data_IF_584313904577
#
_entry.id   IF_584313904577
#
_cell.length_a   1.000
_cell.length_b   1.000
_cell.length_c   1.000
_cell.angle_alpha   90.00
_cell.angle_beta   90.00
_cell.angle_gamma   90.00
#
_symmetry.space_group_name_H-M   'P 1'
#
loop_
_entity.id
_entity.type
_entity.pdbx_description
1 polymer ?
#
# COMPACT_ATOMS: atom_id res chain seq x y z
N UNK A 1 -12.03 11.88 1.38
CA UNK A 1 -12.32 11.25 0.57
C UNK A 1 -11.89 9.86 0.74
N UNK A 2 -12.49 8.79 0.69
CA UNK A 2 -12.06 7.32 0.65
C UNK A 2 -11.32 6.50 -0.51
N UNK A 3 -10.43 5.75 -0.10
CA UNK A 3 -9.78 5.03 -1.13
C UNK A 3 -11.16 4.21 -2.48
N UNK A 4 -12.27 4.07 -1.61
CA UNK A 4 -13.41 3.51 -2.29
C UNK A 4 -14.07 4.30 -2.98
N UNK A 5 -14.20 5.53 -2.65
CA UNK A 5 -14.23 6.88 -3.42
C UNK A 5 -13.07 7.27 -4.80
N UNK A 6 -12.33 6.85 -4.75
CA UNK A 6 -11.23 6.78 -5.60
C UNK A 6 -11.64 5.63 -6.60
N UNK A 7 -11.94 4.30 -6.25
CA UNK A 7 -12.20 3.48 -6.77
C UNK A 7 -13.67 3.53 -7.81
N UNK A 8 -14.30 3.96 -7.24
CA UNK A 8 -15.71 4.16 -7.64
C UNK A 8 -15.50 5.83 -9.42
N UNK A 9 -14.59 6.18 -8.77
CA UNK A 9 -14.37 7.25 -10.05
C UNK A 9 -13.75 6.81 -10.79
N UNK A 10 -12.63 6.34 -10.75
CA UNK A 10 -11.74 5.41 -11.82
C UNK A 10 -12.69 4.72 -12.91
N UNK A 11 -13.73 3.55 -12.07
CA UNK A 11 -14.54 2.43 -12.89
C UNK A 11 -15.38 3.67 -13.67
N UNK A 12 -16.26 4.72 -13.23
CA UNK A 12 -16.61 5.68 -14.08
C UNK A 12 -16.04 5.92 -15.24
N UNK A 13 -14.65 6.73 -15.10
CA UNK A 13 -13.67 7.11 -15.82
C UNK A 13 -13.52 5.81 -17.17
N UNK A 14 -13.16 4.81 -16.72
CA UNK A 14 -12.62 3.90 -17.36
C UNK A 14 -13.69 2.64 -18.31
N UNK A 15 -15.12 2.86 -17.45
CA UNK A 15 -15.97 2.20 -17.87
C UNK A 15 -15.56 0.71 -17.12
N UNK A 16 -14.65 0.76 -16.85
CA UNK A 16 -13.97 -1.15 -16.22
C UNK A 16 -14.47 -1.40 -15.00
N UNK A 17 -15.14 -2.35 -15.11
CA UNK A 17 -16.02 -2.88 -13.55
C UNK A 17 -15.36 -3.62 -12.63
N UNK A 18 -14.60 -3.85 -12.78
CA UNK A 18 -13.38 -4.89 -11.80
C UNK A 18 -12.41 -3.84 -11.64
N UNK A 19 -11.52 -2.93 -10.43
CA UNK A 19 -10.74 -1.88 -10.11
C UNK A 19 -11.15 -2.51 -8.72
N UNK A 20 -9.37 -2.76 -8.38
CA UNK A 20 -9.26 -2.55 -6.91
C UNK A 20 -7.47 -1.99 -6.59
N UNK A 21 -7.57 -1.39 -5.45
CA UNK A 21 -6.16 -0.80 -5.02
C UNK A 21 -5.59 -1.61 -3.98
N UNK A 22 -4.74 -1.45 -4.07
CA UNK A 22 -2.87 -1.73 -3.47
C UNK A 22 -2.40 -1.31 -2.46
N UNK A 23 -3.92 -1.34 -1.49
CA UNK A 23 -3.37 -1.04 0.32
C UNK A 23 -4.18 0.22 0.73
N UNK A 24 -5.62 0.34 1.29
CA UNK A 24 -5.98 1.37 1.87
C UNK A 24 -5.30 2.75 2.12
N UNK A 25 -6.00 3.87 1.82
CA UNK A 25 -5.28 5.15 2.39
C UNK A 25 -6.29 5.48 3.39
N UNK A 26 -5.84 6.18 4.56
CA UNK A 26 -6.84 6.98 5.78
C UNK A 26 -7.40 8.52 5.00
N UNK A 27 -8.46 8.23 5.14
CA UNK A 27 -9.44 9.49 4.64
C UNK A 27 -8.79 10.80 4.32
N UNK A 28 -7.69 11.29 5.82
CA UNK A 28 -7.05 12.33 5.71
C UNK A 28 -5.67 12.09 5.08
N UNK A 29 -5.35 11.22 4.43
CA UNK A 29 -4.01 10.76 4.24
C UNK A 29 -4.17 11.52 2.21
N UNK A 30 -3.25 11.31 1.85
CA UNK A 30 -3.05 11.80 0.45
C UNK A 30 -1.45 10.72 -0.14
N UNK A 31 -1.66 10.80 -1.11
CA UNK A 31 -0.68 10.38 -1.94
C UNK A 31 -0.61 9.48 -3.15
N UNK A 32 0.13 8.42 -2.89
CA UNK A 32 0.01 7.69 -4.17
C UNK A 32 -1.00 5.99 -3.53
N UNK A 33 -1.47 5.94 -4.54
CA UNK A 33 -2.65 4.96 -4.31
C UNK A 33 -2.59 3.95 -5.98
N UNK A 34 -1.94 3.12 -5.83
CA UNK A 34 -2.25 2.20 -7.43
C UNK A 34 -3.39 1.22 -6.90
N UNK A 35 -3.95 1.31 -8.39
CA UNK A 35 -4.85 1.07 -8.59
C UNK A 35 -4.41 -0.29 -10.09
N UNK A 36 -5.60 -1.50 -9.42
CA UNK A 36 -5.92 -2.36 -10.93
C UNK A 36 -6.56 -2.56 -11.22
N UNK A 37 -7.13 -2.85 -12.51
CA UNK A 37 -7.85 -2.19 -13.54
C UNK A 37 -7.93 -3.86 -14.43
N UNK A 38 -9.42 -4.03 -14.52
CA UNK A 38 -9.89 -5.14 -15.25
C UNK A 38 -8.86 -7.12 -14.52
N UNK A 39 -8.44 -7.45 -15.67
CA UNK A 39 -8.07 -8.56 -15.44
C UNK A 39 -6.68 -8.45 -14.56
N UNK A 40 -5.55 -7.21 -14.60
CA UNK A 40 -5.00 -7.13 -13.77
C UNK A 40 -5.20 -7.17 -11.90
N UNK A 41 -6.37 -6.36 -11.73
CA UNK A 41 -6.71 -6.96 -10.23
C UNK A 41 -5.94 -8.46 -9.71
N UNK A 42 -5.83 -9.69 -11.06
CA UNK A 42 -5.42 -10.83 -10.33
C UNK A 42 -3.93 -10.63 -9.94
N UNK A 43 -3.16 -9.75 -10.19
CA UNK A 43 -1.79 -9.26 -9.91
C UNK A 43 -2.04 -8.79 -8.49
N UNK A 44 -2.51 -8.50 -7.83
CA UNK A 44 -2.90 -7.61 -6.52
C UNK A 44 -1.97 -8.94 -5.16
N UNK A 45 -2.07 -9.82 -5.39
CA UNK A 45 -1.17 -11.02 -4.41
C UNK A 45 0.47 -10.68 -4.56
N UNK A 46 0.89 -10.23 -6.05
CA UNK A 46 2.45 -9.49 -5.88
C UNK A 46 2.79 -8.63 -5.41
N UNK A 47 2.16 -7.74 -5.10
CA UNK A 47 2.07 -6.27 -4.80
C UNK A 47 1.63 -5.64 -3.35
N UNK A 48 0.78 -7.20 -3.06
CA UNK A 48 0.09 -7.00 -1.06
C UNK A 48 1.43 -6.87 0.20
N UNK A 49 2.60 -7.75 -1.02
CA UNK A 49 3.45 -7.26 0.86
C UNK A 49 4.09 -6.47 0.11
N UNK A 50 4.17 -5.48 -0.83
CA UNK A 50 5.67 -4.30 -0.80
C UNK A 50 5.14 -3.65 0.23
N UNK A 51 6.38 -3.09 0.55
CA UNK A 51 6.68 -1.46 1.27
C UNK A 51 6.31 -0.13 0.87
N UNK A 52 5.44 0.72 1.99
CA UNK A 52 5.13 1.77 1.68
C UNK A 52 5.76 2.71 2.38
N UNK A 53 6.27 3.54 1.87
CA UNK A 53 6.63 5.05 2.04
C UNK A 53 6.09 6.14 2.00
N UNK A 54 5.82 7.08 3.59
CA UNK A 54 5.21 7.79 3.86
C UNK A 54 6.04 9.12 4.35
N UNK A 55 5.43 10.43 4.18
CA UNK A 55 6.30 11.83 4.51
C UNK A 55 4.59 12.00 5.34
N UNK A 56 4.81 12.83 6.50
CA UNK A 56 3.84 13.44 7.31
C UNK A 56 4.05 14.19 8.18
N UNK A 57 2.91 14.59 9.40
CA UNK A 57 3.41 15.21 10.82
C UNK A 57 3.15 14.50 11.84
N UNK A 58 3.46 14.48 12.86
CA UNK A 58 2.83 13.84 14.23
C UNK A 58 3.01 14.98 15.34
N UNK A 59 1.48 15.63 15.82
CA UNK A 59 1.57 16.21 16.69
C UNK A 59 1.45 15.60 18.10
N UNK A 60 2.29 16.32 18.80
CA UNK A 60 2.45 15.79 20.17
C UNK A 60 1.38 16.87 21.00
N UNK A 61 1.00 16.38 22.76
CA UNK A 61 0.34 17.30 23.54
C UNK A 61 -0.96 16.19 23.78
N UNK A 62 -1.41 15.88 23.23
CA UNK A 62 -2.52 14.66 23.41
C UNK A 62 -2.64 13.64 22.55
N UNK A 63 -3.39 12.98 22.89
CA UNK A 63 -3.71 11.22 22.11
C UNK A 63 -5.15 11.67 21.62
N UNK A 64 -5.38 10.71 20.18
CA UNK A 64 -7.03 10.61 19.94
C UNK A 64 -7.82 9.29 19.88
N UNK A 65 -8.50 9.64 19.64
CA UNK A 65 -8.76 7.69 19.60
C UNK A 65 -9.15 7.10 18.68
N UNK A 66 -8.78 7.46 17.48
CA UNK A 66 -8.47 6.78 15.98
C UNK A 66 -6.90 6.77 15.85
N UNK A 67 -6.28 8.12 16.60
CA UNK A 67 -4.93 7.79 16.23
C UNK A 67 -4.25 8.77 15.39
N UNK A 68 -5.38 9.77 15.08
CA UNK A 68 -5.10 10.61 13.66
C UNK A 68 -5.83 12.06 13.83
N UNK A 69 -5.87 12.90 13.39
CA UNK A 69 -6.54 14.05 13.56
C UNK A 69 -8.07 14.23 13.26
N UNK A 70 -8.44 12.96 13.02
CA UNK A 70 -10.26 12.87 12.48
C UNK A 70 -10.64 12.16 13.99
N UNK A 71 -10.03 12.17 14.64
CA UNK A 71 -10.59 10.96 16.10
C UNK A 71 -10.78 12.23 17.36
N UNK A 72 -11.16 12.07 17.83
CA UNK A 72 -11.58 12.62 19.16
C UNK A 72 -10.07 12.66 20.65
N UNK A 73 -10.35 14.11 21.04
CA UNK A 73 -8.59 14.19 22.10
C UNK A 73 -9.57 13.12 23.20
N UNK A 74 -8.27 12.49 23.47
CA UNK A 74 -8.47 11.45 24.80
C UNK A 74 -7.26 11.45 25.76
N UNK A 75 -7.64 11.30 26.75
CA UNK A 75 -7.02 11.81 28.03
C UNK A 75 -6.73 13.31 28.22
N UNK A 76 -5.81 14.05 29.18
CA UNK A 76 -5.32 15.47 29.55
C UNK A 76 -3.99 15.29 28.83
N UNK A 77 -4.80 16.95 28.32
CA UNK A 77 -3.21 17.95 27.40
C UNK A 77 -1.98 18.08 28.10
N UNK A 78 -0.75 17.40 27.28
CA UNK A 78 0.37 17.90 28.00
C UNK A 78 0.96 18.94 27.44
N UNK A 79 0.90 20.45 27.88
CA UNK A 79 1.37 21.98 27.50
C UNK A 79 3.01 21.57 27.14
N UNK A 80 4.19 21.27 27.86
CA UNK A 80 5.23 20.71 27.83
C UNK A 80 5.46 19.96 25.95
N UNK A 81 5.80 20.87 24.83
CA UNK A 81 5.95 20.02 23.58
C UNK A 81 7.70 19.20 24.58
N UNK A 82 7.47 17.69 23.43
CA UNK A 82 9.14 17.40 23.50
C UNK A 82 10.18 18.35 22.81
N UNK A 83 11.81 18.25 23.19
CA UNK A 83 12.22 18.86 22.06
C UNK A 83 12.32 17.85 20.97
N UNK A 84 13.09 18.39 19.95
CA UNK A 84 13.42 17.75 18.57
C UNK A 84 14.45 16.31 18.87
N UNK A 85 15.69 16.67 19.54
CA UNK A 85 16.49 15.62 20.21
C UNK A 85 15.95 14.56 21.07
N UNK A 86 14.66 14.97 22.19
CA UNK A 86 14.06 14.06 22.84
C UNK A 86 13.04 12.65 21.55
N UNK A 87 12.48 13.68 20.84
CA UNK A 87 11.73 12.77 19.81
C UNK A 87 12.26 12.22 18.97
N UNK A 88 13.58 12.54 18.32
CA UNK A 88 14.55 11.76 17.60
C UNK A 88 15.13 10.55 18.67
N UNK A 89 15.49 10.12 19.76
CA UNK A 89 15.23 9.77 20.32
C UNK A 89 14.71 8.57 20.86
N UNK A 90 12.90 8.87 20.59
CA UNK A 90 12.45 8.04 21.33
C UNK A 90 11.84 7.62 20.40
N UNK A 91 12.00 7.63 18.90
CA UNK A 91 11.74 7.34 17.68
C UNK A 91 12.76 5.85 17.13
N UNK A 92 13.95 6.08 17.86
CA UNK A 92 15.26 4.84 17.41
C UNK A 92 14.37 3.40 17.78
N UNK A 93 14.08 3.34 18.98
CA UNK A 93 13.47 2.23 18.96
C UNK A 93 12.35 1.12 18.16
N UNK A 94 11.69 2.23 16.90
CA UNK A 94 10.84 1.47 15.99
C UNK A 94 11.30 1.43 15.39
N UNK A 95 12.64 1.42 14.79
CA UNK A 95 13.44 0.71 13.93
C UNK A 95 13.62 -0.43 14.11
N UNK A 96 13.45 -1.38 12.79
CA UNK A 96 13.64 -2.97 12.65
C UNK A 96 12.18 -3.51 12.56
N UNK A 97 12.55 -4.79 13.37
CA UNK A 97 11.11 -5.50 13.44
C UNK A 97 10.54 -5.37 14.95
N UNK A 98 9.06 -4.84 15.01
CA UNK A 98 8.42 -4.66 15.74
C UNK A 98 6.80 -5.25 16.06
N UNK A 99 6.38 -5.53 16.97
CA UNK A 99 5.24 -6.17 17.31
C UNK A 99 4.26 -4.80 17.42
N UNK A 100 3.28 -4.89 16.41
CA UNK A 100 2.42 -3.57 16.52
C UNK A 100 1.48 -3.88 16.47
N UNK A 101 0.79 -3.34 18.00
CA UNK A 101 -0.96 -3.31 17.59
C UNK A 101 -1.67 -1.87 16.55
N UNK A 102 -2.27 -2.99 15.85
CA UNK A 102 -3.29 -2.25 15.17
C UNK A 102 -4.34 -1.28 15.85
N UNK A 103 -4.68 -0.08 15.18
CA UNK A 103 -5.79 0.58 15.93
C UNK A 103 -7.09 0.08 15.53
N UNK A 104 -8.26 -0.06 16.51
CA UNK A 104 -9.28 0.07 16.61
C UNK A 104 -10.26 0.54 15.03
N UNK A 105 -10.02 1.11 14.65
CA UNK A 105 -10.14 2.08 13.73
C UNK A 105 -9.59 1.80 12.03
N UNK A 106 -9.49 0.59 12.16
CA UNK A 106 -8.31 -0.18 11.01
C UNK A 106 -9.43 -1.22 9.81
N UNK A 107 -9.27 -1.23 8.38
CA UNK A 107 -9.81 -1.98 7.49
C UNK A 107 -9.36 -3.61 7.85
N UNK A 108 -8.69 -3.84 8.88
CA UNK A 108 -8.49 -5.33 9.09
C UNK A 108 -9.68 -6.25 9.87
N UNK A 109 -10.07 -7.18 8.98
CA UNK A 109 -11.21 -7.65 8.86
C UNK A 109 -11.14 -8.94 10.51
N UNK A 110 -12.00 -8.68 11.23
CA UNK A 110 -12.54 -9.69 12.61
C UNK A 110 -13.74 -10.44 12.59
N UNK A 111 -13.82 -11.66 12.30
CA UNK A 111 -14.86 -12.19 12.00
C UNK A 111 -15.68 -11.91 10.79
N UNK A 112 -14.77 -11.55 10.02
CA UNK A 112 -15.33 -11.29 8.31
C UNK A 112 -15.82 -9.82 8.25
N UNK A 113 -15.70 -8.89 9.29
CA UNK A 113 -16.12 -7.24 9.24
C UNK A 113 -15.15 -6.59 9.31
N UNK A 114 -14.73 -5.37 9.10
CA UNK A 114 -14.05 -4.30 9.52
C UNK A 114 -14.02 -4.00 10.31
N UNK A 115 -12.63 -3.98 11.50
CA UNK A 115 -12.50 -3.71 12.97
C UNK A 115 -13.49 -2.00 12.95
N UNK A 116 -13.27 -0.99 11.77
CA UNK A 116 -13.38 0.21 11.91
C UNK A 116 -15.01 0.33 12.48
N UNK A 117 -16.13 -0.61 12.07
CA UNK A 117 -17.49 -0.60 11.97
C UNK A 117 -17.52 -1.20 12.82
N UNK A 118 -16.91 -2.24 13.98
CA UNK A 118 -17.15 -2.66 14.71
C UNK A 118 -16.95 -1.58 15.88
N UNK A 119 -15.48 -0.98 15.77
CA UNK A 119 -15.50 0.08 16.59
C UNK A 119 -16.00 1.27 16.64
N UNK A 120 -16.61 1.68 15.16
CA UNK A 120 -18.06 2.12 15.47
C UNK A 120 -19.43 2.53 16.33
N UNK A 121 -19.49 1.06 15.89
CA UNK A 121 -20.55 0.62 16.72
C UNK A 121 -20.45 0.14 18.56
N UNK A 122 -19.45 0.72 18.98
CA UNK A 122 -19.07 0.59 20.27
C UNK A 122 -18.78 -0.78 20.98
N UNK A 123 -18.66 -1.59 20.06
CA UNK A 123 -17.87 -3.27 20.32
C UNK A 123 -16.45 -3.30 20.34
N UNK A 124 -16.27 -4.54 21.34
CA UNK A 124 -14.80 -4.46 22.03
C UNK A 124 -14.29 -4.99 20.26
N UNK A 125 -13.31 -4.49 19.98
CA UNK A 125 -12.22 -5.15 18.89
C UNK A 125 -11.02 -6.04 19.45
N UNK A 126 -11.44 -6.95 19.72
CA UNK A 126 -9.94 -8.11 20.30
C UNK A 126 -9.15 -7.73 18.57
N UNK A 127 -8.02 -7.38 18.83
CA UNK A 127 -6.65 -6.95 17.54
C UNK A 127 -5.64 -7.79 18.63
N UNK A 128 -5.04 -8.42 17.79
CA UNK A 128 -3.66 -9.24 17.79
C UNK A 128 -2.66 -8.62 17.40
N UNK A 129 -1.51 -8.21 18.34
CA UNK A 129 0.20 -8.06 17.68
C UNK A 129 0.41 -8.34 16.29
N UNK A 130 0.74 -7.60 15.27
CA UNK A 130 0.78 -8.26 14.03
C UNK A 130 2.67 -7.48 13.67
N UNK A 131 3.53 -8.23 13.73
CA UNK A 131 4.93 -8.24 13.30
C UNK A 131 4.83 -7.41 12.14
N UNK A 132 5.17 -6.40 12.13
CA UNK A 132 6.14 -5.23 10.80
C UNK A 132 7.71 -5.41 10.84
N UNK A 133 8.26 -4.68 9.64
CA UNK A 133 9.27 -3.78 9.68
C UNK A 133 9.58 -2.50 9.28
N UNK A 134 10.02 -1.78 10.71
CA UNK A 134 10.25 -0.80 10.01
C UNK A 134 11.17 -0.20 9.55
N UNK A 135 11.89 -0.09 8.25
CA UNK A 135 13.16 0.01 7.49
C UNK A 135 13.88 1.14 8.09
N UNK A 136 12.89 2.13 7.98
CA UNK A 136 13.86 3.80 8.13
C UNK A 136 12.21 4.17 8.97
N UNK A 137 12.37 5.09 9.97
CA UNK A 137 12.03 6.20 10.64
C UNK A 137 12.84 7.60 11.03
N UNK A 138 12.53 8.31 10.00
CA UNK A 138 13.31 9.37 10.64
C UNK A 138 12.77 10.76 10.73
N UNK A 139 13.02 11.38 11.89
CA UNK A 139 12.19 13.04 12.10
C UNK A 139 13.20 14.15 11.51
N UNK A 140 12.26 14.78 10.77
CA UNK A 140 12.88 15.56 9.60
C UNK A 140 12.73 17.14 10.20
N UNK A 141 11.88 17.35 11.33
CA UNK A 141 11.74 18.57 11.75
C UNK A 141 10.72 18.60 12.98
N UNK A 142 11.32 20.00 13.96
CA UNK A 142 10.08 20.35 15.12
C UNK A 142 9.96 21.71 14.82
N UNK A 143 8.24 21.82 14.90
CA UNK A 143 7.94 23.16 15.02
C UNK A 143 7.16 23.68 15.97
N UNK A 144 6.94 23.98 16.97
CA UNK A 144 6.40 23.64 18.44
C UNK A 144 6.14 22.82 18.54
N UNK A 145 5.29 22.08 18.46
CA UNK A 145 3.73 20.92 19.05
C UNK A 145 4.47 19.66 18.17
N UNK A 146 4.60 19.99 16.63
CA UNK A 146 4.82 19.26 15.35
C UNK A 146 5.62 18.83 14.67
N UNK A 147 6.42 17.33 14.83
CA UNK A 147 7.11 16.86 14.24
C UNK A 147 7.10 16.46 12.57
N UNK A 148 7.59 16.59 11.95
CA UNK A 148 7.79 16.17 10.74
C UNK A 148 8.91 14.99 9.98
N UNK A 149 8.19 13.70 9.42
CA UNK A 149 8.73 12.68 9.74
C UNK A 149 9.03 12.23 8.54
N UNK A 150 10.04 11.20 8.22
CA UNK A 150 9.81 10.13 6.57
C UNK A 150 10.16 8.79 7.35
N UNK A 151 9.10 7.80 7.05
CA UNK A 151 9.05 6.40 7.22
C UNK A 151 8.92 5.71 6.28
N UNK A 152 9.36 4.41 6.45
CA UNK A 152 9.47 3.23 5.26
C UNK A 152 9.02 1.95 6.58
N UNK A 153 7.87 1.22 5.80
CA UNK A 153 7.65 0.46 6.55
C UNK A 153 6.85 -0.58 5.49
N UNK A 154 6.74 -1.90 6.50
CA UNK A 154 6.47 -3.29 5.26
C UNK A 154 4.83 -3.55 5.40
N UNK A 155 4.47 -4.14 4.57
CA UNK A 155 3.20 -4.22 4.60
C UNK A 155 2.13 -4.31 5.74
N UNK A 156 1.34 -3.99 6.16
CA UNK A 156 0.25 -3.94 7.41
C UNK A 156 0.83 -3.06 8.37
N UNK A 157 1.92 -2.11 8.38
CA UNK A 157 1.97 -1.26 9.12
C UNK A 157 1.17 -0.49 9.39
N UNK A 158 0.54 0.30 10.36
CA UNK A 158 -0.06 1.15 10.84
C UNK A 158 0.41 3.00 11.09
N UNK A 159 0.90 3.87 10.41
CA UNK A 159 1.91 4.80 10.75
C UNK A 159 1.36 5.69 11.94
N UNK A 160 -0.17 5.20 12.37
CA UNK A 160 -0.96 6.15 13.25
C UNK A 160 -0.83 5.24 14.38
N UNK A 161 -0.66 4.16 14.20
CA UNK A 161 -0.11 3.26 16.16
C UNK A 161 1.73 4.06 16.26
N UNK A 162 2.63 3.97 15.11
CA UNK A 162 3.61 4.88 15.48
C UNK A 162 3.68 6.19 16.18
N UNK A 163 2.64 6.87 15.43
CA UNK A 163 2.83 8.51 16.39
C UNK A 163 2.25 8.26 17.49
N UNK A 164 0.71 7.57 18.02
CA UNK A 164 0.40 7.36 18.75
C UNK A 164 1.24 6.64 20.37
N UNK A 165 2.06 5.91 20.20
CA UNK A 165 2.58 5.32 20.98
C UNK A 165 3.98 6.07 20.68
N UNK A 166 4.64 6.70 20.05
CA UNK A 166 5.45 7.54 20.14
C UNK A 166 5.29 8.75 20.82
N UNK A 167 4.22 8.67 21.43
CA UNK A 167 3.49 9.88 22.17
C UNK A 167 3.46 9.34 23.71
N UNK A 168 3.48 8.17 23.79
CA UNK A 168 2.98 7.06 24.71
C UNK A 168 4.71 7.72 25.51
N UNK A 169 5.64 6.91 24.87
CA UNK A 169 6.88 6.67 24.76
C UNK A 169 7.67 8.30 25.44
N UNK A 170 7.04 9.13 25.04
CA UNK A 170 7.43 10.31 25.45
C UNK A 170 6.29 10.66 26.70
N UNK A 171 5.84 10.20 27.11
CA UNK A 171 4.88 10.70 28.25
C UNK A 171 4.00 11.98 28.03
N UNK A 172 3.35 12.65 26.45
CA UNK A 172 3.04 13.78 26.52
C UNK A 172 1.28 13.49 25.56
N UNK A 173 1.57 12.01 25.16
CA UNK A 173 0.59 11.95 23.89
C UNK A 173 0.68 12.37 22.58
N UNK A 174 0.39 11.81 21.60
CA UNK A 174 0.48 12.36 20.25
C UNK A 174 -0.33 11.76 19.16
N UNK A 175 -0.34 12.18 17.98
CA UNK A 175 -1.18 11.85 16.90
C UNK A 175 -1.23 12.44 15.59
N UNK A 176 -1.44 11.50 14.47
CA UNK A 176 -0.93 11.61 13.01
C UNK A 176 -1.80 12.84 12.82
N UNK A 177 -0.70 13.89 12.71
CA UNK A 177 -1.59 15.25 12.25
C UNK A 177 -1.94 15.14 10.54
N UNK A 178 -1.08 15.02 10.20
CA UNK A 178 -0.75 14.67 8.41
C UNK A 178 -0.03 13.51 7.72
N UNK A 179 -0.61 12.88 6.48
CA UNK A 179 0.08 11.75 6.26
C UNK A 179 -0.19 11.78 4.63
N UNK A 180 1.32 11.53 3.96
CA UNK A 180 1.34 11.33 2.21
C UNK A 180 2.56 9.98 2.22
N UNK A 181 1.34 9.04 1.17
CA UNK A 181 2.39 8.12 0.92
C UNK A 181 2.82 8.28 -0.39
N UNK A 182 4.27 8.43 -0.36
CA UNK A 182 5.23 8.64 -1.47
C UNK A 182 5.31 7.99 -2.37
N UNK A 183 5.63 5.98 -1.50
CA UNK A 183 5.46 5.13 -2.57
C UNK A 183 4.73 4.20 -2.21
N UNK A 184 4.43 2.79 -2.48
CA UNK A 184 3.81 1.90 -2.92
C UNK A 184 4.62 1.13 -3.70
N UNK A 185 5.29 -0.28 -3.45
CA UNK A 185 6.48 -0.86 -3.97
C UNK A 185 6.85 0.22 -4.85
N UNK A 186 6.95 -0.21 -6.41
CA UNK A 186 7.72 -0.14 -7.58
C UNK A 186 6.57 1.37 -7.52
N UNK A 187 6.07 1.92 -7.93
CA UNK A 187 4.88 2.99 -7.51
C UNK A 187 5.20 3.89 -6.74
N UNK A 188 5.68 5.25 -7.34
CA UNK A 188 5.83 6.80 -6.53
C UNK A 188 5.22 7.56 -7.02
N UNK A 189 5.60 8.88 -6.75
CA UNK A 189 4.62 10.33 -7.00
C UNK A 189 4.66 10.74 -8.46
N UNK A 190 6.21 10.24 -9.05
CA UNK A 190 6.31 10.71 -10.29
C UNK A 190 5.67 10.24 -11.40
N UNK A 191 4.86 9.19 -10.95
CA UNK A 191 4.13 8.61 -12.23
C UNK A 191 2.63 8.54 -11.72
N UNK A 192 2.56 9.14 -10.42
CA UNK A 192 0.98 9.18 -10.07
C UNK A 192 0.15 10.31 -10.50
N UNK A 193 -0.82 10.40 -10.89
CA UNK A 193 -1.99 10.98 -11.57
C UNK A 193 -3.04 11.73 -10.66
N UNK A 194 -3.53 12.60 -10.47
CA UNK A 194 -4.79 13.10 -9.76
C UNK A 194 -5.42 13.19 -10.47
N UNK A 195 -6.69 12.53 -9.97
CA UNK A 195 -8.54 12.11 -10.27
C UNK A 195 -8.69 13.38 -11.10
N UNK A 196 -8.18 14.83 -11.17
CA UNK A 196 -8.55 16.00 -12.26
C UNK A 196 -7.72 15.82 -13.33
N UNK A 197 -6.52 15.67 -13.43
CA UNK A 197 -6.02 15.69 -14.24
C UNK A 197 -6.64 13.99 -15.15
N UNK A 198 -6.67 13.04 -14.52
CA UNK A 198 -7.41 11.82 -14.92
C UNK A 198 -8.43 12.16 -16.02
N UNK A 199 -9.47 12.82 -15.12
CA UNK A 199 -11.02 13.21 -15.61
C UNK A 199 -10.54 14.00 -17.31
N UNK A 200 -9.75 14.75 -17.14
CA UNK A 200 -9.08 15.21 -18.49
C UNK A 200 -8.73 15.10 -19.25
N UNK A 201 -8.22 13.90 -19.15
CA UNK A 201 -7.52 12.52 -20.18
C UNK A 201 -8.74 12.50 -21.24
N UNK A 202 -9.97 12.01 -20.38
CA UNK A 202 -11.10 11.29 -21.37
C UNK A 202 -10.53 10.14 -21.66
N UNK A 203 -10.70 9.69 -23.33
CA UNK A 203 -10.67 9.07 -24.20
C UNK A 203 -9.03 8.68 -23.65
N UNK A 204 -8.07 9.46 -23.90
CA UNK A 204 -7.11 9.32 -23.54
C UNK A 204 -6.48 8.81 -21.94
N UNK A 205 -7.21 8.29 -21.41
CA UNK A 205 -6.97 7.96 -19.79
C UNK A 205 -5.84 6.23 -19.90
N UNK A 206 -5.77 5.95 -21.16
CA UNK A 206 -4.38 4.74 -21.02
C UNK A 206 -3.32 5.58 -21.02
N UNK A 207 -2.66 6.70 -21.04
CA UNK A 207 -1.69 7.27 -21.25
C UNK A 207 -1.33 7.50 -19.77
N UNK A 208 -2.48 7.17 -18.73
CA UNK A 208 -2.33 7.46 -17.22
C UNK A 208 -1.74 5.85 -17.06
N UNK A 209 -1.32 4.80 -17.52
CA UNK A 209 -1.69 3.39 -17.66
C UNK A 209 -0.47 3.15 -17.31
N UNK A 210 0.32 2.40 -16.40
CA UNK A 210 1.57 1.81 -16.22
C UNK A 210 1.94 0.87 -17.54
N UNK A 211 2.74 0.80 -18.32
CA UNK A 211 2.92 -0.81 -18.92
C UNK A 211 3.34 -1.91 -18.51
N UNK A 212 2.73 -2.79 -18.77
CA UNK A 212 3.06 -4.34 -18.20
C UNK A 212 3.77 -4.86 -18.33
N UNK A 213 5.42 -4.21 -18.85
CA UNK A 213 6.02 -4.99 -19.05
C UNK A 213 7.13 -4.10 -17.98
N UNK A 214 7.01 -3.07 -17.11
CA UNK A 214 7.31 -2.57 -16.29
C UNK A 214 7.01 -3.26 -14.90
N UNK A 215 6.09 -3.47 -14.93
CA UNK A 215 5.36 -4.28 -13.72
C UNK A 215 6.05 -5.45 -13.33
N UNK A 216 6.56 -5.93 -11.61
CA UNK A 216 7.00 -6.99 -10.97
C UNK A 216 8.45 -7.04 -11.85
N UNK A 217 9.38 -6.38 -11.83
CA UNK A 217 10.37 -6.04 -12.53
C UNK A 217 11.80 -7.23 -12.03
N UNK A 218 11.36 -7.78 -11.41
CA UNK A 218 12.51 -8.93 -10.48
C UNK A 218 11.82 -10.20 -11.41
N UNK A 219 10.63 -10.37 -12.34
CA UNK A 219 10.22 -11.51 -12.80
C UNK A 219 10.76 -11.02 -14.94
N UNK A 220 11.01 -11.99 -15.33
CA UNK A 220 11.76 -11.78 -16.91
C UNK A 220 10.10 -11.57 -17.61
N UNK A 221 10.38 -11.10 -18.93
CA UNK A 221 9.62 -10.83 -19.84
C UNK A 221 9.60 -11.76 -20.78
N UNK A 222 8.95 -12.84 -21.40
CA UNK A 222 8.78 -13.59 -22.12
C UNK A 222 7.99 -13.62 -23.18
N UNK A 223 8.56 -13.48 -24.35
CA UNK A 223 7.47 -13.54 -25.65
C UNK A 223 6.89 -14.99 -26.16
N UNK A 224 5.65 -15.65 -25.86
CA UNK A 224 5.23 -16.97 -26.47
C UNK A 224 4.96 -17.01 -28.03
N UNK A 225 4.45 -18.17 -28.95
CA UNK A 225 3.87 -18.45 -30.14
C UNK A 225 2.79 -18.73 -29.55
N UNK A 226 2.24 -18.44 -30.77
CA UNK A 226 0.52 -18.84 -30.89
C UNK A 226 -0.20 -19.91 -30.22
N UNK A 227 0.50 -21.43 -30.71
CA UNK A 227 0.68 -22.24 -30.03
C UNK A 227 0.60 -22.85 -28.63
N UNK A 228 2.12 -21.80 -27.98
CA UNK A 228 2.17 -21.65 -26.53
C UNK A 228 1.10 -20.76 -25.84
N UNK A 229 0.18 -19.62 -26.27
CA UNK A 229 -0.58 -18.84 -26.05
C UNK A 229 -1.41 -18.93 -25.50
N UNK A 230 -1.70 -20.12 -26.70
CA UNK A 230 -3.18 -20.89 -26.71
C UNK A 230 -3.55 -22.33 -25.53
N UNK A 231 -2.15 -22.55 -25.17
CA UNK A 231 -2.12 -23.84 -23.49
C UNK A 231 -2.11 -22.31 -22.93
N UNK A 232 -1.76 -21.66 -22.48
CA UNK A 232 -1.09 -20.91 -21.57
C UNK A 232 -2.54 -20.05 -21.17
N UNK A 233 -3.25 -19.99 -22.09
CA UNK A 233 -5.26 -19.42 -21.51
C UNK A 233 -5.28 -20.23 -20.96
N UNK A 234 -6.14 -21.36 -21.59
CA UNK A 234 -6.36 -22.46 -21.24
C UNK A 234 -6.17 -23.14 -19.88
N UNK A 235 -4.48 -22.51 -19.10
CA UNK A 235 -4.36 -22.80 -18.23
C UNK A 235 -3.60 -24.02 -18.18
N UNK A 236 -2.84 -24.53 -19.19
CA UNK A 236 -1.99 -25.47 -19.96
C UNK A 236 -0.89 -25.19 -20.07
N UNK A 237 0.35 -26.04 -19.52
CA UNK A 237 2.00 -25.91 -19.46
C UNK A 237 2.27 -25.46 -21.11
N UNK A 238 3.50 -24.57 -20.98
CA UNK A 238 4.07 -24.81 -22.57
C UNK A 238 5.33 -24.07 -22.16
N UNK A 239 6.24 -24.97 -23.42
CA UNK A 239 7.62 -24.50 -23.13
C UNK A 239 8.10 -22.53 -23.71
N UNK A 240 8.80 -22.02 -23.04
CA UNK A 240 8.67 -20.97 -23.40
C UNK A 240 10.22 -20.74 -23.96
N UNK A 241 10.99 -19.65 -24.27
CA UNK A 241 12.37 -19.48 -25.07
C UNK A 241 12.80 -18.24 -23.04
N UNK A 242 12.73 -18.90 -22.44
CA UNK A 242 13.51 -18.74 -20.90
C UNK A 242 14.71 -19.67 -20.73
N UNK A 243 15.81 -18.74 -20.75
CA UNK A 243 16.86 -19.74 -20.32
C UNK A 243 17.63 -19.22 -18.77
N UNK A 244 17.16 -18.37 -18.08
CA UNK A 244 17.65 -17.64 -16.82
C UNK A 244 17.43 -18.49 -15.90
N UNK A 245 17.86 -18.67 -14.72
CA UNK A 245 17.52 -19.24 -13.39
C UNK A 245 16.43 -18.79 -12.70
N UNK A 246 15.41 -17.95 -13.53
CA UNK A 246 14.30 -17.71 -13.16
C UNK A 246 12.90 -18.22 -12.83
N UNK A 247 12.60 -18.22 -11.90
CA UNK A 247 11.40 -19.44 -11.29
C UNK A 247 10.09 -18.65 -11.55
N UNK A 248 10.04 -17.60 -12.01
CA UNK A 248 8.73 -16.88 -12.05
C UNK A 248 9.19 -15.68 -13.80
N UNK A 249 8.25 -15.75 -14.41
CA UNK A 249 8.50 -15.31 -15.39
C UNK A 249 7.08 -14.67 -15.70
N UNK A 250 6.98 -13.50 -16.59
CA UNK A 250 5.57 -12.37 -17.52
C UNK A 250 5.61 -13.15 -18.70
N UNK A 251 4.31 -13.69 -19.03
CA UNK A 251 3.91 -14.20 -20.81
C UNK A 251 3.52 -13.10 -21.18
N UNK A 252 3.96 -12.82 -22.41
CA UNK A 252 3.34 -11.70 -23.61
C UNK A 252 2.48 -12.01 -24.82
N UNK A 253 1.81 -11.99 -25.42
CA UNK A 253 1.50 -11.94 -26.78
C UNK A 253 1.84 -10.40 -27.28
N UNK A 254 2.89 -10.37 -28.19
CA UNK A 254 3.35 -9.10 -28.95
C UNK A 254 4.00 -8.56 -27.59
N UNK A 255 4.14 -6.47 -28.13
CA UNK A 255 4.78 -5.97 -27.03
C UNK A 255 4.31 -5.42 -25.57
N UNK A 256 2.56 -5.59 -25.68
CA UNK A 256 1.77 -5.45 -24.66
C UNK A 256 0.94 -6.12 -23.81
N UNK A 257 0.59 -7.11 -24.42
CA UNK A 257 -0.03 -8.32 -23.41
C UNK A 257 0.17 -9.11 -22.92
N UNK A 258 0.30 -8.49 -21.58
CA UNK A 258 0.17 -9.58 -20.51
C UNK A 258 -1.06 -10.57 -20.73
N UNK A 259 -0.12 -12.20 -21.22
CA UNK A 259 -0.96 -13.43 -21.02
C UNK A 259 -0.93 -13.98 -19.95
N UNK A 260 -0.16 -14.08 -19.47
CA UNK A 260 -0.05 -14.71 -18.07
C UNK A 260 1.21 -14.58 -17.04
N UNK A 261 1.26 -14.85 -15.85
CA UNK A 261 2.18 -15.06 -14.85
C UNK A 261 2.57 -16.41 -14.89
N UNK A 262 3.64 -17.23 -15.38
CA UNK A 262 4.09 -18.47 -14.96
C UNK A 262 5.66 -18.75 -14.25
N UNK A 263 5.06 -20.36 -13.79
CA UNK A 263 5.84 -20.75 -12.94
C UNK A 263 6.80 -21.71 -13.39
N UNK A 264 8.34 -21.63 -13.10
CA UNK A 264 8.50 -23.06 -14.04
C UNK A 264 8.38 -24.09 -13.54
N UNK A 265 8.01 -25.01 -14.63
CA UNK A 265 8.33 -26.44 -14.04
C UNK A 265 9.28 -27.57 -14.13
N UNK A 266 10.46 -27.24 -15.23
CA UNK A 266 11.23 -27.87 -15.28
C UNK A 266 12.20 -27.65 -16.81
N UNK A 267 13.56 -26.80 -16.96
CA UNK A 267 14.14 -26.42 -17.77
C UNK A 267 13.16 -25.62 -18.46
N UNK A 268 12.99 -25.55 -19.87
CA UNK A 268 11.73 -24.48 -20.26
C UNK A 268 10.64 -24.53 -20.55
N UNK A 269 9.94 -25.95 -19.51
CA UNK A 269 8.73 -26.14 -19.35
C UNK A 269 7.87 -24.85 -18.35
N UNK A 270 6.89 -24.07 -18.38
CA UNK A 270 6.13 -23.33 -17.44
C UNK A 270 4.29 -23.63 -17.31
N UNK A 271 3.97 -23.95 -16.04
CA UNK A 271 2.29 -23.85 -15.99
C UNK A 271 2.35 -22.02 -15.48
N UNK A 272 1.14 -21.77 -15.66
CA UNK A 272 0.93 -20.28 -15.49
C UNK A 272 0.02 -20.78 -14.25
N UNK A 273 0.35 -19.31 -13.37
CA UNK A 273 -0.18 -19.51 -12.02
C UNK A 273 -1.16 -18.24 -12.34
N UNK A 274 -1.11 -17.66 -12.93
CA UNK A 274 -2.12 -16.58 -13.34
C UNK A 274 -2.41 -16.36 -14.59
N UNK A 275 -3.65 -16.59 -15.62
CA UNK A 275 -4.10 -16.23 -16.67
C UNK A 275 -5.08 -14.61 -16.42
N UNK A 276 -4.37 -13.97 -17.78
CA UNK A 276 -5.27 -13.13 -18.00
C UNK A 276 -6.43 -13.09 -18.94
N UNK A 277 -6.91 -13.50 -18.95
CA UNK A 277 -8.05 -14.07 -19.90
C UNK A 277 -9.30 -13.35 -19.74
#
# INVERSE_FOLDING_TARGET
>A
MTSHDVVSRVRRLTGEKSVGHLGTLDPMATGVLPLLLGKYTRLAQFFSLADKTYTGTIRFGFATDTYDAEGEAVGVAVEAAPTLEQVREAALPFRGEIAQMPPAFSAKKIGGKPAYKLAREGKPVELKPKTIVIHEFAITSLDGDTAGFQMKVSAGGYVRSVAHELGQALGCGAHLSSLRRTQAGVFGLEQAWTLDALSELGAGIERAMVHPRTLLPEMPCVGADTASLGKLRNGGQANLAEFSDAETVKVFAGQRELVAVAKRVAGTLFQPVIVMG
#
